data_IF_637500060435
#
_entry.id   IF_637500060435
#
_cell.length_a   1.000
_cell.length_b   1.000
_cell.length_c   1.000
_cell.angle_alpha   90.00
_cell.angle_beta   90.00
_cell.angle_gamma   90.00
#
_symmetry.space_group_name_H-M   'P 1'
#
loop_
_entity.id
_entity.type
_entity.pdbx_description
1 polymer ?
#
# COMPACT_ATOMS: atom_id res chain seq x y z
N UNK A 1 -2.74 -26.15 8.37
CA UNK A 1 -3.19 -24.74 8.58
C UNK A 1 -4.31 -24.73 8.37
N UNK A 2 -5.47 -24.87 9.64
CA UNK A 2 -7.08 -24.27 9.40
C UNK A 2 -7.24 -23.43 8.61
N UNK A 3 -8.52 -23.52 8.04
CA UNK A 3 -8.71 -22.46 6.79
C UNK A 3 -9.59 -21.37 7.49
N UNK A 4 -9.21 -19.92 8.26
CA UNK A 4 -10.08 -19.53 8.94
C UNK A 4 -10.85 -18.54 7.87
N UNK A 5 -12.19 -19.09 8.16
CA UNK A 5 -13.04 -18.28 7.02
C UNK A 5 -13.78 -16.61 7.65
N UNK A 6 -13.86 -15.41 7.24
CA UNK A 6 -15.03 -14.48 7.84
C UNK A 6 -16.05 -15.37 8.29
N UNK A 7 -16.71 -14.35 9.60
CA UNK A 7 -17.94 -14.90 9.87
C UNK A 7 -19.47 -14.22 8.92
N UNK A 8 -20.33 -14.89 8.75
CA UNK A 8 -21.27 -14.17 7.90
C UNK A 8 -21.55 -12.94 8.82
N UNK A 9 -21.31 -12.72 9.58
CA UNK A 9 -21.56 -10.78 10.11
C UNK A 9 -20.79 -10.08 9.84
N UNK A 10 -19.14 -10.29 10.17
CA UNK A 10 -18.26 -9.58 9.13
C UNK A 10 -18.78 -9.38 7.21
N UNK A 11 -19.02 -10.64 6.69
CA UNK A 11 -19.33 -10.36 5.46
C UNK A 11 -20.07 -9.18 5.40
N UNK A 12 -21.45 -9.54 6.14
CA UNK A 12 -22.73 -8.19 6.22
C UNK A 12 -22.29 -7.05 5.99
N UNK A 13 -21.39 -7.24 7.13
CA UNK A 13 -20.52 -5.34 7.76
C UNK A 13 -19.84 -4.65 6.54
N UNK A 14 -18.94 -5.84 5.96
CA UNK A 14 -18.56 -5.78 4.61
C UNK A 14 -18.52 -5.38 3.64
N UNK A 15 -20.08 -6.06 3.13
CA UNK A 15 -21.26 -5.75 2.34
C UNK A 15 -21.66 -4.46 2.19
N UNK A 16 -22.22 -3.94 3.54
CA UNK A 16 -22.54 -2.40 4.15
C UNK A 16 -21.46 -1.41 3.13
N UNK A 17 -20.33 -1.44 4.15
CA UNK A 17 -19.10 -0.38 3.94
C UNK A 17 -18.54 -0.36 2.54
N UNK A 18 -18.42 -1.57 2.10
CA UNK A 18 -17.96 -1.23 0.60
C UNK A 18 -18.75 -0.82 -0.19
N UNK A 19 -20.14 -1.01 0.01
CA UNK A 19 -21.40 -0.64 -0.82
C UNK A 19 -21.04 0.76 -0.99
N UNK A 20 -21.14 0.97 0.26
CA UNK A 20 -21.16 2.61 0.85
C UNK A 20 -19.71 3.11 0.37
N UNK A 21 -18.54 3.01 0.13
CA UNK A 21 -17.23 3.46 -0.61
C UNK A 21 -18.09 3.08 -1.56
N UNK A 22 -18.55 2.27 -2.24
CA UNK A 22 -18.46 1.91 -3.41
C UNK A 22 -19.92 3.23 -4.35
N UNK A 23 -20.63 3.90 -3.90
CA UNK A 23 -21.28 4.78 -3.87
C UNK A 23 -20.61 6.52 -4.09
N UNK A 24 -19.54 6.41 -3.61
CA UNK A 24 -18.32 7.46 -3.67
C UNK A 24 -17.29 6.89 -4.65
N UNK A 25 -17.26 6.14 -4.89
CA UNK A 25 -16.30 6.30 -5.95
C UNK A 25 -16.24 5.00 -7.31
N UNK A 26 -15.97 5.60 -8.51
CA UNK A 26 -15.98 5.24 -9.67
C UNK A 26 -15.64 3.89 -9.89
N UNK A 27 -16.42 3.45 -10.74
CA UNK A 27 -16.44 1.83 -11.31
C UNK A 27 -16.41 0.35 -10.30
N UNK A 28 -17.27 0.95 -9.04
CA UNK A 28 -17.59 -0.29 -8.14
C UNK A 28 -18.44 -1.34 -8.88
N UNK A 29 -18.24 -2.45 -9.07
CA UNK A 29 -18.60 -3.63 -9.63
C UNK A 29 -19.62 -4.69 -8.70
N UNK A 30 -19.25 -4.42 -7.40
CA UNK A 30 -19.48 -5.55 -6.42
C UNK A 30 -18.96 -6.61 -6.07
N UNK A 31 -19.14 -7.53 -4.90
CA UNK A 31 -18.92 -8.78 -4.79
C UNK A 31 -18.95 -9.53 -5.38
N UNK A 32 -17.89 -10.76 -5.36
CA UNK A 32 -17.40 -12.27 -6.23
C UNK A 32 -16.86 -12.97 -4.97
N UNK A 33 -17.50 -13.89 -4.23
CA UNK A 33 -17.45 -14.67 -3.68
C UNK A 33 -16.97 -13.57 -1.90
N UNK A 34 -15.94 -13.75 -1.59
CA UNK A 34 -14.99 -13.10 -1.07
C UNK A 34 -14.57 -11.67 -1.11
N UNK A 35 -14.37 -11.03 -2.05
CA UNK A 35 -13.83 -10.03 -2.56
C UNK A 35 -15.02 -9.39 -3.22
N UNK A 36 -14.11 -7.83 -3.03
CA UNK A 36 -14.96 -6.86 -4.28
C UNK A 36 -14.05 -5.99 -4.66
N UNK A 37 -14.95 -5.63 -5.82
CA UNK A 37 -14.14 -5.31 -7.40
C UNK A 37 -14.37 -4.03 -7.79
N UNK A 38 -13.48 -2.78 -7.72
CA UNK A 38 -13.61 -2.04 -8.70
C UNK A 38 -12.61 -2.02 -10.05
N UNK A 39 -13.35 -1.84 -11.35
CA UNK A 39 -12.75 -1.47 -12.39
C UNK A 39 -12.41 0.39 -12.74
N UNK A 40 -11.63 0.57 -13.07
CA UNK A 40 -11.29 1.62 -12.92
C UNK A 40 -10.64 2.38 -14.27
N UNK A 41 -10.58 3.34 -14.95
CA UNK A 41 -9.67 3.57 -16.52
C UNK A 41 -8.16 2.94 -16.27
N UNK A 42 -7.47 2.93 -17.72
CA UNK A 42 -6.44 2.57 -17.85
C UNK A 42 -6.28 0.63 -17.70
N UNK A 43 -7.32 0.27 -17.22
CA UNK A 43 -7.30 -1.58 -16.90
C UNK A 43 -6.78 -1.82 -15.65
N UNK A 44 -7.09 -0.89 -14.66
CA UNK A 44 -6.55 -1.42 -13.49
C UNK A 44 -7.87 -1.43 -12.38
N UNK A 45 -7.40 -3.22 -12.19
CA UNK A 45 -8.55 -3.95 -11.22
C UNK A 45 -8.12 -3.64 -10.03
N UNK A 46 -9.30 -3.70 -9.33
CA UNK A 46 -9.26 -3.03 -7.78
C UNK A 46 -9.85 -4.53 -7.22
N UNK A 47 -9.25 -5.26 -6.05
CA UNK A 47 -9.91 -5.78 -5.65
C UNK A 47 -9.66 -6.12 -3.89
N UNK A 48 -10.68 -5.79 -3.45
CA UNK A 48 -10.95 -5.60 -1.48
C UNK A 48 -11.37 -6.76 -1.25
N UNK A 49 -10.37 -7.41 0.00
CA UNK A 49 -10.59 -8.83 0.31
C UNK A 49 -10.26 -8.71 1.87
N UNK A 50 -11.33 -9.56 2.95
CA UNK A 50 -11.47 -9.39 4.28
C UNK A 50 -10.74 -10.37 4.64
N UNK A 51 -9.47 -10.00 5.24
CA UNK A 51 -8.49 -10.71 5.90
C UNK A 51 -8.69 -10.96 7.54
N UNK A 52 -8.31 -12.05 8.26
CA UNK A 52 -8.58 -12.33 9.31
C UNK A 52 -6.87 -12.12 10.31
N UNK A 53 -6.80 -11.41 10.57
CA UNK A 53 -5.87 -11.46 11.49
C UNK A 53 -6.18 -12.29 13.00
N UNK A 54 -5.35 -13.36 13.50
CA UNK A 54 -5.51 -13.65 14.96
C UNK A 54 -4.85 -13.28 15.59
N UNK A 55 -5.21 -12.65 16.51
CA UNK A 55 -4.81 -11.06 17.49
C UNK A 55 -5.38 -11.63 18.72
N UNK A 56 -4.74 -11.20 19.77
CA UNK A 56 -5.68 -11.32 21.04
C UNK A 56 -7.30 -9.85 21.09
N UNK A 57 -7.06 -9.25 19.91
CA UNK A 57 -7.79 -8.15 19.93
C UNK A 57 -8.92 -8.39 19.14
N UNK A 58 -8.54 -9.37 18.23
CA UNK A 58 -9.46 -9.74 17.01
C UNK A 58 -9.82 -8.53 16.16
N UNK A 59 -8.43 -7.96 15.05
CA UNK A 59 -8.79 -6.54 14.77
C UNK A 59 -8.81 -7.28 12.98
N UNK A 60 -10.08 -7.79 12.33
CA UNK A 60 -9.61 -7.98 10.84
C UNK A 60 -9.15 -6.95 10.70
N UNK A 61 -8.79 -6.86 8.70
CA UNK A 61 -8.30 -5.84 8.08
C UNK A 61 -9.18 -6.36 7.04
N UNK A 62 -9.05 -5.42 6.27
CA UNK A 62 -9.75 -5.25 4.65
C UNK A 62 -8.59 -5.12 4.09
N UNK A 63 -8.44 -5.83 3.08
CA UNK A 63 -7.13 -5.99 2.10
C UNK A 63 -7.18 -5.70 0.79
N UNK A 64 -6.77 -4.35 0.43
CA UNK A 64 -7.12 -3.85 -1.23
C UNK A 64 -6.01 -3.95 -1.50
N UNK A 65 -5.95 -4.14 -3.15
CA UNK A 65 -5.16 -4.61 -4.38
C UNK A 65 -5.47 -3.30 -5.26
N UNK A 66 -3.89 -2.92 -6.06
CA UNK A 66 -4.68 -2.48 -7.55
C UNK A 66 -3.70 -3.41 -8.15
N UNK A 67 -4.26 -3.70 -9.49
CA UNK A 67 -3.22 -4.74 -10.67
C UNK A 67 -3.70 -4.14 -11.39
N UNK A 68 -2.83 -4.46 -12.90
CA UNK A 68 -2.95 -4.23 -14.05
C UNK A 68 -2.32 -5.38 -14.57
N UNK A 69 -3.20 -5.36 -16.20
CA UNK A 69 -2.39 -6.62 -16.91
C UNK A 69 -0.77 -6.69 -17.13
N UNK A 70 -0.31 -5.45 -17.10
CA UNK A 70 0.97 -5.08 -17.62
C UNK A 70 2.10 -4.97 -16.15
N UNK A 71 1.26 -4.42 -15.07
CA UNK A 71 2.02 -4.29 -13.69
C UNK A 71 2.05 -5.65 -12.78
N UNK A 72 0.87 -5.92 -13.13
CA UNK A 72 0.94 -7.11 -11.42
C UNK A 72 0.24 -6.32 -10.62
N UNK A 73 0.37 -6.21 -9.69
CA UNK A 73 -0.37 -5.72 -8.57
C UNK A 73 1.13 -4.61 -7.88
N UNK A 74 0.67 -3.24 -8.16
CA UNK A 74 1.36 -2.07 -7.98
C UNK A 74 0.74 -1.09 -6.84
N UNK A 75 -0.04 -1.43 -6.32
CA UNK A 75 -0.89 -0.76 -5.10
C UNK A 75 -1.43 -1.87 -4.45
N UNK A 76 -1.08 -1.44 -2.75
CA UNK A 76 -1.88 -2.45 -2.04
C UNK A 76 -2.51 -1.27 -0.61
N UNK A 77 -3.25 -1.67 -0.21
CA UNK A 77 -3.70 -0.35 1.08
C UNK A 77 -4.32 -1.63 2.06
N UNK A 78 -3.94 -1.90 3.54
CA UNK A 78 -4.48 -2.22 4.50
C UNK A 78 -5.66 -1.50 5.24
N UNK A 79 -6.75 -1.74 5.27
CA UNK A 79 -7.88 -0.67 6.34
C UNK A 79 -8.12 -1.68 7.39
N UNK A 80 -8.00 -1.11 8.48
CA UNK A 80 -8.48 -1.68 10.02
C UNK A 80 -10.25 -2.09 10.19
N UNK A 81 -10.31 -2.98 10.08
CA UNK A 81 -11.81 -3.80 9.95
C UNK A 81 -11.72 -4.12 11.34
N UNK A 82 -13.03 -3.24 12.00
CA UNK A 82 -13.43 -3.85 13.23
C UNK A 82 -14.87 -4.81 13.25
N UNK A 83 -14.91 -5.96 12.94
CA UNK A 83 -15.97 -6.68 12.74
C UNK A 83 -17.11 -7.09 13.66
N UNK A 84 -15.95 -7.38 14.99
CA UNK A 84 -16.27 -8.20 16.30
C UNK A 84 -17.04 -6.82 16.95
N UNK A 85 -16.25 -6.07 17.16
CA UNK A 85 -16.53 -5.12 17.64
C UNK A 85 -17.97 -4.31 17.79
N UNK A 86 -18.02 -4.31 16.71
CA UNK A 86 -19.80 -3.91 16.29
C UNK A 86 -20.86 -4.82 16.36
N UNK A 87 -20.36 -6.08 16.32
CA UNK A 87 -21.51 -7.03 16.78
C UNK A 87 -21.94 -7.26 18.00
N UNK A 88 -23.50 -6.76 18.28
CA UNK A 88 -24.16 -7.00 19.47
C UNK A 88 -24.03 -9.07 19.86
N UNK A 89 -23.67 -9.67 19.07
CA UNK A 89 -23.76 -10.98 19.57
C UNK A 89 -22.46 -11.92 19.77
N UNK A 90 -21.20 -10.93 19.77
CA UNK A 90 -19.74 -11.77 19.26
C UNK A 90 -19.23 -11.61 20.53
N UNK A 91 -18.79 -12.27 21.10
CA UNK A 91 -17.36 -11.69 22.39
C UNK A 91 -15.95 -11.44 21.72
N UNK A 92 -15.30 -10.36 22.19
CA UNK A 92 -15.93 -10.05 23.50
C UNK A 92 -16.14 -8.28 23.68
N UNK A 93 -17.78 -8.44 24.21
CA UNK A 93 -17.55 -7.07 24.71
C UNK A 93 -16.77 -6.52 25.93
N UNK A 94 -16.04 -5.80 25.73
CA UNK A 94 -15.44 -4.67 27.05
C UNK A 94 -16.45 -4.17 27.44
N UNK A 95 -17.24 -4.28 28.37
CA UNK A 95 -17.83 -3.53 29.42
C UNK A 95 -17.61 -2.61 30.17
N UNK A 96 -16.85 -1.46 30.25
CA UNK A 96 -16.37 -0.38 31.71
C UNK A 96 -17.09 -1.35 32.87
N UNK A 97 -16.03 -0.85 33.79
CA UNK A 97 -16.52 -0.81 35.21
C UNK A 97 -18.37 -0.55 35.74
N UNK A 98 -18.71 0.09 34.49
CA UNK A 98 -19.88 0.83 35.15
C UNK A 98 -21.20 0.38 33.79
N UNK A 99 -20.73 -0.48 32.97
CA UNK A 99 -21.48 -0.92 32.22
C UNK A 99 -22.25 0.42 30.81
N UNK A 100 -21.12 0.76 30.63
CA UNK A 100 -21.25 1.98 29.79
C UNK A 100 -20.77 1.56 28.60
N UNK A 101 -21.52 1.22 27.29
CA UNK A 101 -20.33 1.10 26.03
C UNK A 101 -19.39 2.71 25.65
N UNK A 102 -18.37 2.50 26.13
CA UNK A 102 -17.39 3.64 25.48
C UNK A 102 -16.60 3.25 24.04
N UNK A 103 -16.55 1.58 24.01
CA UNK A 103 -15.95 1.43 22.69
C UNK A 103 -16.42 1.74 21.23
N UNK A 104 -18.15 1.44 21.03
CA UNK A 104 -18.85 2.18 20.58
C UNK A 104 -18.70 3.14 19.56
N UNK A 105 -18.71 4.06 20.60
CA UNK A 105 -18.35 5.29 19.75
C UNK A 105 -17.04 5.50 18.58
N UNK A 106 -16.69 4.86 19.34
CA UNK A 106 -14.35 4.45 18.86
C UNK A 106 -14.93 3.82 17.48
N UNK A 107 -15.55 2.59 17.29
CA UNK A 107 -15.48 1.95 16.11
C UNK A 107 -16.44 3.01 15.15
N UNK A 108 -17.09 3.75 15.27
CA UNK A 108 -17.75 4.08 14.17
C UNK A 108 -16.87 5.20 13.86
N UNK A 109 -16.38 6.16 14.57
CA UNK A 109 -15.25 7.08 13.87
C UNK A 109 -14.26 6.17 13.18
N UNK A 110 -14.09 4.83 13.54
CA UNK A 110 -12.91 4.22 13.01
C UNK A 110 -13.36 3.38 11.53
N UNK A 111 -14.75 3.10 11.77
CA UNK A 111 -15.18 2.73 10.27
C UNK A 111 -15.58 4.61 9.48
N UNK A 112 -16.06 5.46 9.68
CA UNK A 112 -16.32 6.70 9.02
C UNK A 112 -14.73 7.44 8.16
N UNK A 113 -13.93 6.79 9.07
CA UNK A 113 -12.07 7.06 8.28
C UNK A 113 -11.67 5.85 7.52
N UNK A 114 -12.36 4.75 7.69
CA UNK A 114 -12.12 3.43 7.04
C UNK A 114 -12.89 4.37 5.30
N UNK A 115 -14.03 4.51 4.99
CA UNK A 115 -14.43 4.65 4.19
C UNK A 115 -13.83 5.88 3.57
N UNK A 116 -13.43 6.53 3.99
CA UNK A 116 -13.09 8.38 4.09
C UNK A 116 -11.46 7.71 2.84
N UNK A 117 -10.03 6.92 4.25
CA UNK A 117 -9.35 6.69 3.54
C UNK A 117 -9.51 5.77 2.28
N UNK A 118 -10.30 4.74 2.06
CA UNK A 118 -10.60 4.05 1.27
C UNK A 118 -11.00 4.77 -0.02
N UNK A 119 -12.14 5.67 -0.12
CA UNK A 119 -12.34 6.45 -0.98
C UNK A 119 -11.22 7.68 -1.87
N UNK A 120 -10.37 7.98 -0.40
CA UNK A 120 -9.24 8.93 -1.03
C UNK A 120 -8.50 7.64 -1.92
N UNK A 121 -8.16 6.71 -1.57
CA UNK A 121 -7.04 6.07 -2.21
C UNK A 121 -7.75 5.65 -3.39
N UNK A 122 -8.70 5.14 -3.72
CA UNK A 122 -9.20 4.84 -4.34
C UNK A 122 -9.51 6.20 -5.36
N UNK A 123 -9.86 7.48 -5.03
CA UNK A 123 -9.40 8.13 -5.68
C UNK A 123 -8.27 8.72 -6.55
N UNK A 124 -7.23 8.55 -5.66
CA UNK A 124 -5.88 8.90 -6.53
C UNK A 124 -5.31 7.69 -7.41
N UNK A 125 -5.74 6.43 -7.65
CA UNK A 125 -6.01 5.00 -8.38
C UNK A 125 -6.69 6.03 -9.79
N UNK A 126 -8.08 6.01 -9.01
CA UNK A 126 -8.41 6.90 -10.56
C UNK A 126 -7.70 7.42 -11.20
N UNK A 127 -7.63 8.56 -10.28
CA UNK A 127 -6.68 10.23 -10.96
C UNK A 127 -5.63 10.17 -11.95
N UNK A 128 -4.62 8.79 -10.74
CA UNK A 128 -3.38 8.30 -12.56
C UNK A 128 -3.80 7.77 -13.15
N UNK A 129 -4.88 6.92 -13.28
CA UNK A 129 -5.29 6.34 -14.85
C UNK A 129 -5.66 7.66 -15.76
N UNK A 130 -6.29 8.82 -15.37
CA UNK A 130 -6.71 9.73 -16.19
C UNK A 130 -5.77 11.07 -16.64
N UNK A 131 -4.93 11.34 -15.42
CA UNK A 131 -3.46 11.87 -15.73
C UNK A 131 -2.07 10.93 -15.38
N UNK A 132 -1.25 10.29 -16.07
CA UNK A 132 -0.46 9.77 -16.02
C UNK A 132 0.82 10.34 -15.59
N UNK A 133 0.69 12.14 -15.33
CA UNK A 133 1.06 13.26 -14.97
C UNK A 133 1.37 12.92 -13.13
N UNK A 134 0.32 12.62 -12.73
CA UNK A 134 -0.17 12.29 -11.92
C UNK A 134 0.52 10.95 -11.25
N UNK A 135 1.28 10.63 -10.85
CA UNK A 135 2.06 9.62 -11.03
C UNK A 135 1.55 9.24 -9.10
N UNK A 136 1.06 7.94 -8.91
CA UNK A 136 1.09 7.70 -7.54
C UNK A 136 2.31 7.95 -7.18
N UNK A 137 2.72 7.95 -5.45
CA UNK A 137 3.97 8.20 -5.04
C UNK A 137 4.30 6.08 -5.05
N UNK A 138 5.16 6.03 -6.25
CA UNK A 138 5.36 4.85 -6.86
C UNK A 138 5.45 3.94 -5.58
N UNK A 139 4.87 2.58 -5.91
CA UNK A 139 5.15 1.45 -5.45
C UNK A 139 6.97 1.40 -5.74
N UNK A 140 7.27 1.20 -5.14
CA UNK A 140 8.89 1.89 -5.18
C UNK A 140 9.29 1.31 -6.09
N UNK A 141 10.02 1.61 -7.16
CA UNK A 141 10.53 1.46 -8.21
C UNK A 141 11.58 -0.20 -7.86
N UNK A 142 10.70 -1.07 -8.08
CA UNK A 142 11.61 -2.76 -7.74
C UNK A 142 13.08 -2.26 -8.37
N UNK A 143 14.20 -2.00 -7.52
CA UNK A 143 15.69 -2.03 -8.04
C UNK A 143 15.91 -3.54 -8.87
N UNK A 144 16.32 -2.64 -9.81
CA UNK A 144 17.06 -3.88 -10.98
C UNK A 144 18.65 -4.28 -10.06
N UNK A 145 18.84 -5.50 -10.46
CA UNK A 145 19.95 -6.12 -9.47
C UNK A 145 21.22 -5.25 -9.71
N UNK A 146 21.27 -4.54 -10.77
CA UNK A 146 22.52 -3.60 -11.35
C UNK A 146 22.23 -2.53 -10.18
N UNK A 147 21.23 -1.88 -9.61
CA UNK A 147 20.82 -0.73 -9.59
C UNK A 147 21.17 -0.99 -7.74
N UNK A 148 20.85 -2.40 -7.47
CA UNK A 148 20.97 -2.59 -6.04
C UNK A 148 22.45 -2.89 -5.82
N UNK A 149 23.07 -2.97 -6.78
CA UNK A 149 24.97 -3.31 -6.58
C UNK A 149 25.23 -1.86 -6.65
N UNK A 150 24.74 -1.09 -7.20
CA UNK A 150 25.29 0.47 -7.10
C UNK A 150 24.87 1.10 -6.15
N UNK A 151 23.97 0.99 -5.42
CA UNK A 151 23.62 1.31 -3.72
C UNK A 151 24.22 0.59 -2.57
N UNK A 152 24.70 -0.93 -2.92
CA UNK A 152 25.06 -1.38 -2.23
C UNK A 152 26.87 -1.06 -1.99
N UNK A 153 27.66 -0.47 -3.25
CA UNK A 153 28.67 0.01 -3.60
C UNK A 153 28.82 1.23 -3.10
N UNK A 154 28.14 2.12 -2.93
CA UNK A 154 28.05 3.62 -2.29
C UNK A 154 27.68 3.62 -1.28
N UNK A 155 26.94 2.66 -0.06
CA UNK A 155 26.73 2.27 1.24
C UNK A 155 28.01 2.06 1.78
N UNK A 156 28.73 0.65 1.40
CA UNK A 156 29.99 0.01 1.61
C UNK A 156 31.27 1.00 1.49
N UNK A 157 31.26 1.60 -0.23
CA UNK A 157 32.79 2.16 -0.29
C UNK A 157 32.68 3.51 -0.78
N UNK A 158 31.54 4.29 -0.94
CA UNK A 158 31.49 5.35 -0.48
C UNK A 158 30.47 6.06 0.71
N UNK A 159 30.85 5.57 1.94
CA UNK A 159 30.05 5.85 2.92
C UNK A 159 28.90 6.35 2.88
N UNK A 160 27.93 5.87 2.19
CA UNK A 160 26.66 6.40 1.29
C UNK A 160 26.12 7.52 0.41
N UNK A 161 27.24 7.89 0.33
CA UNK A 161 27.49 8.51 -1.04
C UNK A 161 27.26 8.47 -2.48
N UNK A 162 26.35 9.26 -3.47
CA UNK A 162 26.31 8.66 -4.80
C UNK A 162 26.63 9.23 -5.58
N UNK A 163 28.31 9.07 -5.77
CA UNK A 163 28.80 9.57 -6.42
C UNK A 163 29.05 9.44 -8.33
N UNK A 164 28.31 10.08 -8.76
CA UNK A 164 28.62 9.51 -10.18
C UNK A 164 29.71 9.20 -10.81
N UNK A 165 30.79 9.82 -10.60
CA UNK A 165 32.12 9.41 -11.20
C UNK A 165 33.05 8.58 -10.22
N UNK A 166 32.52 8.25 -9.40
CA UNK A 166 33.23 7.27 -8.49
C UNK A 166 32.49 5.73 -8.75
N UNK A 167 31.24 5.85 -8.90
CA UNK A 167 30.18 5.20 -9.51
C UNK A 167 30.16 4.28 -10.82
N UNK A 168 30.58 5.18 -11.61
CA UNK A 168 31.15 5.12 -13.08
C UNK A 168 32.21 4.29 -13.15
N UNK A 169 33.34 4.92 -12.73
CA UNK A 169 34.58 4.19 -12.14
C UNK A 169 34.41 2.51 -12.42
N UNK A 170 33.65 2.16 -11.41
CA UNK A 170 33.09 1.09 -10.91
C UNK A 170 32.77 0.17 -11.71
N UNK A 171 31.79 0.75 -11.95
CA UNK A 171 30.77 -0.15 -13.11
C UNK A 171 30.38 0.44 -14.73
N UNK A 172 32.00 0.87 -15.17
CA UNK A 172 32.22 1.82 -16.54
C UNK A 172 31.16 0.92 -17.62
N UNK A 173 31.95 -0.89 -17.15
CA UNK A 173 31.46 -1.40 -18.92
C UNK A 173 29.99 -2.65 -18.51
N UNK A 174 28.91 -1.80 -17.45
CA UNK A 174 27.48 -2.43 -17.19
C UNK A 174 27.01 -0.76 -17.37
N UNK A 175 27.20 0.36 -17.13
CA UNK A 175 26.52 1.58 -17.14
C UNK A 175 26.90 2.24 -17.63
N UNK A 176 26.45 3.45 -18.17
CA UNK A 176 27.14 4.38 -19.29
C UNK A 176 26.87 5.38 -18.20
N UNK A 177 27.80 6.57 -17.86
CA UNK A 177 27.67 7.88 -17.43
C UNK A 177 26.38 8.98 -17.26
N UNK A 178 26.21 8.95 -18.74
CA UNK A 178 24.56 9.87 -18.99
C UNK A 178 23.37 8.79 -18.06
N UNK A 179 23.18 7.45 -18.18
CA UNK A 179 22.11 6.45 -17.70
C UNK A 179 22.25 6.88 -16.28
N UNK A 180 23.58 6.63 -15.42
CA UNK A 180 23.99 6.62 -14.42
C UNK A 180 23.07 8.10 -14.15
N UNK A 181 23.51 9.39 -14.20
CA UNK A 181 23.11 10.91 -14.25
C UNK A 181 21.81 10.34 -14.51
N UNK A 182 21.04 9.90 -15.52
CA UNK A 182 19.61 10.30 -15.19
C UNK A 182 19.02 9.41 -14.05
N UNK A 183 19.42 8.42 -13.61
CA UNK A 183 19.60 7.44 -12.44
C UNK A 183 19.03 8.20 -11.10
N UNK A 184 20.14 9.13 -11.12
CA UNK A 184 20.43 9.69 -10.13
C UNK A 184 19.68 11.37 -10.23
N UNK A 185 18.82 11.96 -11.33
CA UNK A 185 18.17 13.00 -11.19
C UNK A 185 16.57 12.22 -11.02
N UNK A 186 16.30 11.43 -11.11
CA UNK A 186 15.13 10.20 -11.06
C UNK A 186 15.11 9.68 -9.58
N UNK A 187 16.66 9.40 -8.99
CA UNK A 187 15.85 9.19 -7.53
C UNK A 187 15.83 10.46 -6.45
N UNK A 188 16.79 11.63 -6.79
CA UNK A 188 16.30 12.77 -6.30
C UNK A 188 15.25 13.10 -6.48
N UNK A 189 14.61 13.13 -7.84
CA UNK A 189 12.98 13.43 -8.28
C UNK A 189 11.95 12.81 -7.02
N UNK A 190 12.10 11.47 -6.64
CA UNK A 190 11.92 10.36 -6.16
C UNK A 190 12.22 10.51 -4.29
N UNK A 191 13.08 11.45 -4.28
CA UNK A 191 13.42 11.43 -2.39
C UNK A 191 14.47 10.23 -1.91
N UNK A 192 14.73 9.46 -3.11
CA UNK A 192 15.32 8.55 -2.47
C UNK A 192 16.41 8.66 -2.72
N UNK A 193 17.23 9.55 -2.74
CA UNK A 193 18.61 10.61 -2.67
C UNK A 193 18.31 12.06 -2.11
N UNK A 194 19.23 12.13 -1.11
CA UNK A 194 19.55 14.14 -1.20
C UNK A 194 19.70 14.38 -2.09
N UNK A 195 19.32 16.07 -2.52
CA UNK A 195 20.12 16.83 -3.28
C UNK A 195 21.58 17.52 -2.66
N UNK A 196 22.42 17.60 -3.80
CA UNK A 196 23.78 17.84 -3.17
C UNK A 196 24.45 17.82 -2.11
N UNK A 197 24.90 17.56 -1.59
CA UNK A 197 25.99 16.22 -1.77
C UNK A 197 24.75 15.20 -2.07
N UNK A 198 24.75 14.21 -2.62
CA UNK A 198 23.77 13.24 -3.27
C UNK A 198 24.35 11.97 -2.23
N UNK A 199 23.32 11.66 -1.13
CA UNK A 199 23.24 10.62 -0.53
C UNK A 199 22.28 9.96 -0.56
N UNK A 200 22.22 8.15 -0.43
CA UNK A 200 21.49 7.11 -0.17
C UNK A 200 20.44 7.02 0.85
N UNK A 201 19.45 7.73 0.74
CA UNK A 201 18.29 7.71 2.09
C UNK A 201 18.43 6.30 2.59
N UNK A 202 17.35 6.12 3.49
CA UNK A 202 16.95 4.73 4.57
C UNK A 202 16.02 4.45 3.08
N UNK A 203 14.94 4.90 2.25
CA UNK A 203 14.14 4.74 1.54
C UNK A 203 14.90 3.67 0.56
N UNK A 204 15.78 4.13 0.09
CA UNK A 204 16.87 3.65 -1.38
C UNK A 204 17.22 2.56 -0.43
N UNK A 205 18.04 2.57 0.95
CA UNK A 205 18.79 1.35 1.64
C UNK A 205 17.61 0.40 1.81
N UNK A 206 16.45 0.29 2.25
CA UNK A 206 15.25 -0.80 2.16
C UNK A 206 15.08 -1.21 0.64
N UNK A 207 15.22 -0.53 -0.03
CA UNK A 207 14.82 -0.94 -1.56
C UNK A 207 16.12 -2.17 -1.95
N UNK A 208 17.04 -1.95 -1.24
CA UNK A 208 18.31 -2.63 -2.05
C UNK A 208 18.67 -3.80 -1.29
N UNK A 209 18.28 -3.86 0.33
CA UNK A 209 18.37 -5.44 1.37
C UNK A 209 16.88 -5.77 0.77
N UNK A 210 15.75 -5.58 0.22
CA UNK A 210 14.21 -6.38 0.07
C UNK A 210 14.59 -6.99 -1.05
N UNK A 211 14.41 -8.66 -1.27
CA UNK A 211 14.94 -9.94 -2.00
C UNK A 211 13.59 -9.63 -2.57
#
# INVERSE_FOLDING_TARGET
MPLFYPSFDALRLADRLLDEIGKRTPGYEGRVGAAWYWRLPAGILVTARLDNTVTEERWDVLRAQASTPRAGVFSRADFPFAAYATSATSPPFIHDLQGVAEWSNRLYFQMGRLIEDAVHWLGLLHAVAISPQVSPPASFPALSRLERRLVRYALDELEGYFNIKALHRAFRDEISRSRLSALAQTWEASELLTQRPRRVTYALRVLAEEE
#
